data_IF_564219611097
#
_entry.id   IF_564219611097
#
_cell.length_a   1.000
_cell.length_b   1.000
_cell.length_c   1.000
_cell.angle_alpha   90.00
_cell.angle_beta   90.00
_cell.angle_gamma   90.00
#
_symmetry.space_group_name_H-M   'P 1'
#
loop_
_entity.id
_entity.type
_entity.pdbx_description
1 polymer ?
#
# COMPACT_ATOMS: atom_id res chain seq x y z
N UNK A 1 16.39 17.62 -5.16
CA UNK A 1 16.73 16.49 -4.38
C UNK A 1 16.12 16.63 -3.60
N UNK A 2 15.16 15.11 -3.17
CA UNK A 2 14.52 15.28 -2.43
C UNK A 2 14.97 14.62 -0.65
N UNK A 3 14.87 15.53 0.04
CA UNK A 3 15.58 15.91 1.61
C UNK A 3 14.70 14.92 2.21
N UNK A 4 15.12 13.60 2.04
CA UNK A 4 14.30 12.51 3.42
C UNK A 4 14.83 12.89 4.16
N UNK A 5 13.63 13.56 5.19
CA UNK A 5 13.64 13.61 6.74
C UNK A 5 13.21 12.08 7.32
N UNK A 6 14.39 12.14 7.98
CA UNK A 6 14.66 10.40 8.99
C UNK A 6 13.32 10.38 9.85
N UNK A 7 12.36 10.09 9.77
CA UNK A 7 11.47 10.31 10.63
C UNK A 7 12.19 9.79 12.01
N UNK A 8 12.77 9.92 12.48
CA UNK A 8 13.14 9.55 14.28
C UNK A 8 12.05 9.08 14.59
N UNK A 9 12.08 7.74 14.97
CA UNK A 9 11.50 6.80 15.64
C UNK A 9 10.60 7.44 17.26
N UNK A 10 10.09 8.09 17.40
CA UNK A 10 9.66 8.56 18.95
C UNK A 10 9.18 6.89 19.60
N UNK A 11 10.11 6.67 20.58
CA UNK A 11 9.52 5.70 21.46
C UNK A 11 8.70 4.47 21.06
N UNK A 12 9.77 2.92 20.84
CA UNK A 12 9.29 1.95 21.20
C UNK A 12 8.58 1.62 23.19
N UNK A 13 7.82 2.58 22.81
CA UNK A 13 6.71 1.69 24.28
C UNK A 13 5.78 1.03 24.24
N UNK A 14 6.23 -0.28 23.52
CA UNK A 14 5.41 -1.23 24.46
C UNK A 14 3.32 -1.38 23.79
N UNK A 15 3.32 -0.85 22.47
CA UNK A 15 1.83 -1.29 21.99
C UNK A 15 2.66 -2.37 21.41
N UNK A 16 2.12 -3.66 21.48
CA UNK A 16 1.77 -4.56 20.83
C UNK A 16 0.98 -4.52 19.57
N UNK A 17 1.41 -3.70 18.92
CA UNK A 17 0.92 -2.91 17.41
C UNK A 17 0.91 -4.59 16.46
N UNK A 18 -0.30 -5.22 16.80
CA UNK A 18 -0.33 -6.66 16.22
C UNK A 18 -0.45 -6.42 14.13
N UNK A 19 1.02 -6.08 13.78
CA UNK A 19 1.11 -5.92 12.66
C UNK A 19 0.26 -6.54 11.62
N UNK A 20 -0.63 -5.82 10.72
CA UNK A 20 -1.75 -6.32 9.93
C UNK A 20 -0.51 -6.80 8.61
N UNK A 21 -1.17 -8.32 8.69
CA UNK A 21 -0.65 -9.26 7.92
C UNK A 21 -0.38 -8.32 6.13
N UNK A 22 0.42 -8.52 5.36
CA UNK A 22 0.30 -7.90 4.68
C UNK A 22 -0.39 -7.94 3.51
N UNK A 23 -0.67 -9.25 3.23
CA UNK A 23 -2.33 -9.54 2.49
C UNK A 23 -3.22 -9.30 2.53
N UNK A 24 -4.02 -8.81 4.15
CA UNK A 24 -4.87 -8.40 4.21
C UNK A 24 -4.43 -6.93 3.60
N UNK A 25 -3.12 -6.31 3.96
CA UNK A 25 -3.10 -4.90 3.90
C UNK A 25 -3.75 -4.79 2.11
N UNK A 26 -2.78 -5.79 1.38
CA UNK A 26 -3.65 -5.62 0.23
C UNK A 26 -5.04 -5.75 -0.41
N UNK A 27 -5.32 -7.29 0.42
CA UNK A 27 -6.78 -7.22 -0.26
C UNK A 27 -7.69 -5.82 0.39
N UNK A 28 -7.41 -5.21 1.17
CA UNK A 28 -8.46 -3.68 1.37
C UNK A 28 -7.76 -2.57 0.51
N UNK A 29 -6.77 -2.84 0.22
CA UNK A 29 -6.25 -2.01 -1.02
C UNK A 29 -6.79 -2.23 -2.30
N UNK A 30 -7.06 -3.20 -3.06
CA UNK A 30 -7.41 -4.14 -3.82
C UNK A 30 -9.13 -3.72 -3.84
N UNK A 31 -9.63 -3.74 -2.83
CA UNK A 31 -10.95 -2.88 -2.58
C UNK A 31 -10.97 -1.80 -3.27
N UNK A 32 -10.22 -0.66 -3.28
CA UNK A 32 -10.28 0.58 -3.55
C UNK A 32 -9.95 0.67 -5.28
N UNK A 33 -10.70 2.25 -5.51
CA UNK A 33 -10.51 2.02 -6.67
C UNK A 33 -8.78 2.27 -7.20
N UNK A 34 -8.73 2.06 -8.34
CA UNK A 34 -7.17 2.49 -8.64
C UNK A 34 -7.06 4.14 -9.12
N UNK A 35 -7.62 4.94 -8.72
CA UNK A 35 -7.48 6.67 -8.43
C UNK A 35 -7.21 6.52 -7.01
N UNK A 36 -7.90 5.90 -5.92
CA UNK A 36 -7.34 6.08 -4.79
C UNK A 36 -6.06 5.43 -4.68
N UNK A 37 -5.34 4.20 -5.24
CA UNK A 37 -4.90 3.85 -5.27
C UNK A 37 -3.20 4.66 -5.97
N UNK A 38 -3.59 5.51 -6.48
CA UNK A 38 -2.59 6.11 -7.22
C UNK A 38 -2.12 7.61 -6.12
N UNK A 39 -3.27 7.66 -5.63
CA UNK A 39 -3.14 9.16 -4.19
C UNK A 39 -2.11 8.35 -3.26
N UNK A 40 -2.57 7.31 -2.57
CA UNK A 40 -1.67 6.73 -1.61
C UNK A 40 -0.25 6.18 -1.78
N UNK A 41 0.30 6.13 -3.22
CA UNK A 41 1.62 5.95 -3.47
C UNK A 41 2.55 7.23 -2.28
N UNK A 42 1.66 8.32 -2.29
CA UNK A 42 2.63 9.23 -1.20
C UNK A 42 2.91 9.08 0.22
N UNK A 43 1.94 7.84 0.58
CA UNK A 43 1.72 7.65 1.69
C UNK A 43 3.24 6.84 2.38
N UNK A 44 3.97 6.10 2.01
CA UNK A 44 4.48 5.26 2.27
C UNK A 44 5.54 5.21 1.13
N UNK A 45 7.29 4.90 1.74
CA UNK A 45 8.01 4.56 0.54
C UNK A 45 7.62 2.96 0.01
N UNK A 46 7.23 1.61 1.38
CA UNK A 46 6.35 0.89 1.11
C UNK A 46 5.20 0.46 -0.18
N UNK A 47 4.38 1.37 0.24
CA UNK A 47 3.31 1.15 -0.38
C UNK A 47 3.06 1.86 -2.04
N UNK A 48 4.54 3.05 -2.13
CA UNK A 48 5.01 3.26 -3.41
C UNK A 48 6.01 2.10 -4.21
N UNK A 49 6.35 1.27 -3.41
CA UNK A 49 6.59 0.35 -4.11
C UNK A 49 5.92 -0.73 -4.13
N UNK A 50 5.20 -1.30 -3.30
CA UNK A 50 4.08 -2.61 -3.78
C UNK A 50 2.70 -2.01 -4.87
N UNK A 51 2.63 -0.63 -5.14
CA UNK A 51 1.77 0.05 -6.11
C UNK A 51 2.50 -0.11 -7.41
N UNK A 52 3.80 -0.05 -7.67
CA UNK A 52 4.62 -0.60 -9.06
C UNK A 52 4.95 -1.29 -8.87
N UNK A 53 4.55 -2.77 -7.96
CA UNK A 53 4.96 -4.13 -7.94
C UNK A 53 4.12 -4.92 -9.54
N UNK A 54 4.72 -5.66 -10.30
CA UNK A 54 3.98 -6.15 -11.08
C UNK A 54 2.43 -7.25 -10.80
N UNK A 55 3.19 -8.25 -9.58
CA UNK A 55 2.68 -8.74 -8.97
C UNK A 55 0.74 -7.79 -8.70
N UNK A 56 0.84 -6.72 -8.10
CA UNK A 56 -0.07 -5.60 -7.14
C UNK A 56 -0.78 -5.25 -8.48
N UNK A 57 -0.25 -4.86 -9.60
CA UNK A 57 -0.67 -4.31 -10.58
C UNK A 57 -1.65 -5.16 -11.33
N UNK A 58 -0.77 -6.66 -11.47
CA UNK A 58 -1.36 -7.44 -12.49
C UNK A 58 -3.11 -8.15 -11.23
N UNK A 59 -2.88 -8.04 -10.13
CA UNK A 59 -4.43 -8.15 -9.37
C UNK A 59 -5.06 -7.21 -9.87
N UNK A 60 -4.68 -5.77 -9.44
CA UNK A 60 -5.57 -4.55 -9.64
C UNK A 60 -6.25 -4.78 -10.78
N UNK A 61 -5.46 -5.38 -12.37
CA UNK A 61 -6.21 -5.71 -13.60
C UNK A 61 -7.08 -6.23 -13.83
N UNK A 62 -6.54 -7.73 -13.29
CA UNK A 62 -7.61 -9.06 -12.59
C UNK A 62 -8.89 -8.93 -11.72
N UNK A 63 -8.79 -8.02 -11.02
CA UNK A 63 -10.15 -7.48 -10.15
C UNK A 63 -10.71 -6.12 -11.22
N UNK A 64 -10.10 -5.36 -11.69
CA UNK A 64 -11.04 -4.36 -12.45
C UNK A 64 -11.62 -4.77 -14.05
N UNK A 65 -10.96 -5.63 -14.38
CA UNK A 65 -11.50 -6.68 -15.73
C UNK A 65 -12.78 -7.38 -15.16
N UNK A 66 -12.80 -8.40 -13.72
CA UNK A 66 -13.75 -8.99 -13.47
C UNK A 66 -14.69 -8.67 -13.31
N UNK A 67 -14.84 -7.04 -12.75
CA UNK A 67 -15.92 -6.76 -12.17
C UNK A 67 -16.61 -5.75 -13.16
N UNK A 68 -15.87 -6.12 -14.77
CA UNK A 68 -17.22 -5.70 -16.20
C UNK A 68 -17.55 -6.53 -17.02
N UNK A 69 -17.99 -7.89 -16.10
CA UNK A 69 -20.04 -8.59 -16.44
C UNK A 69 -20.70 -7.92 -15.36
#
# INVERSE_FOLDING_TARGET
>A
MMKTRACSNPMNEGVNLEQIPYDLVLEILLKLSAKSIARFRCVSKLWDSTFRSRYFTELLFIISSSMQI
#
